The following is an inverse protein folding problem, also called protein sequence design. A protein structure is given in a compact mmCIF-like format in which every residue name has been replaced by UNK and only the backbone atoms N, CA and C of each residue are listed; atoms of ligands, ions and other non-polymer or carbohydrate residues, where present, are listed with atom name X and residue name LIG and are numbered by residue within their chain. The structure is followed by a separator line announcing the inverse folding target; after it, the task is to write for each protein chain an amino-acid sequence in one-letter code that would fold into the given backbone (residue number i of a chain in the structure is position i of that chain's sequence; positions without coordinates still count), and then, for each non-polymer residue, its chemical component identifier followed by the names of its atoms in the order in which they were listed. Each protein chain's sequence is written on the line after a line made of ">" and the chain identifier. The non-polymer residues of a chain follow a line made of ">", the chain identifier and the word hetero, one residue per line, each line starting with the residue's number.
data_IF_584543780912
#
_entry.id   IF_584543780912
#
_cell.length_a   1.000
_cell.length_b   1.000
_cell.length_c   1.000
_cell.angle_alpha   90.00
_cell.angle_beta   90.00
_cell.angle_gamma   90.00
#
_symmetry.space_group_name_H-M   'P 1'
#
loop_
_entity.id
_entity.type
_entity.pdbx_description
1 polymer ?
#
# COMPACT_ATOMS: atom_id res chain seq x y z
N UNK A 1 -4.58 -22.63 4.66
CA UNK A 1 -3.14 -22.57 5.05
C UNK A 1 -2.89 -22.24 3.74
N UNK A 2 -2.79 -22.73 2.59
CA UNK A 2 -2.38 -23.34 1.24
C UNK A 2 -2.77 -21.32 0.78
N UNK A 3 -3.76 -21.45 0.41
CA UNK A 3 -4.48 -20.03 -0.20
C UNK A 3 -4.03 -18.55 0.50
N UNK A 4 -3.66 -18.53 1.60
CA UNK A 4 -3.31 -17.73 2.57
C UNK A 4 -2.04 -17.03 2.29
N UNK A 5 -1.10 -18.28 2.26
CA UNK A 5 0.47 -18.75 2.12
C UNK A 5 0.76 -18.24 0.59
N UNK A 6 -0.12 -18.59 -0.80
CA UNK A 6 -0.28 -17.74 -1.83
C UNK A 6 -0.38 -16.07 -2.19
N UNK A 7 -1.62 -16.07 -1.17
CA UNK A 7 -1.61 -14.49 -0.81
C UNK A 7 -0.57 -13.61 -0.70
N UNK A 8 -0.47 -14.30 0.45
CA UNK A 8 1.10 -13.32 0.92
C UNK A 8 2.39 -13.62 -0.20
N UNK A 9 2.21 -14.09 -0.85
CA UNK A 9 3.61 -13.99 -1.48
C UNK A 9 2.80 -12.78 -3.02
N UNK A 10 1.97 -13.08 -3.20
CA UNK A 10 1.08 -11.98 -4.45
C UNK A 10 1.15 -10.70 -3.05
N UNK A 11 1.08 -10.54 -2.54
CA UNK A 11 0.90 -9.47 -1.85
C UNK A 11 2.22 -8.61 -1.33
N UNK A 12 3.50 -9.64 -1.04
CA UNK A 12 4.82 -9.31 -1.39
C UNK A 12 5.17 -8.64 -2.39
N UNK A 13 5.24 -9.49 -3.56
CA UNK A 13 5.23 -9.04 -4.98
C UNK A 13 4.34 -7.82 -5.48
N UNK A 14 3.31 -7.65 -4.88
CA UNK A 14 2.10 -6.23 -5.45
C UNK A 14 3.16 -4.95 -4.32
N UNK A 15 3.40 -5.17 -3.12
CA UNK A 15 4.18 -4.24 -2.40
C UNK A 15 5.96 -3.69 -2.95
N UNK A 16 6.21 -4.52 -3.52
CA UNK A 16 7.55 -4.54 -4.02
C UNK A 16 7.28 -3.78 -5.28
N UNK A 17 6.47 -4.17 -6.04
CA UNK A 17 6.12 -3.19 -7.43
C UNK A 17 5.34 -2.05 -6.67
N UNK A 18 4.57 -1.62 -6.19
CA UNK A 18 4.31 -0.15 -5.84
C UNK A 18 5.30 0.57 -5.23
N UNK A 19 6.16 0.01 -4.87
CA UNK A 19 7.39 0.49 -3.58
C UNK A 19 8.28 1.05 -5.31
N UNK A 20 8.57 0.09 -6.34
CA UNK A 20 9.59 0.43 -7.13
C UNK A 20 9.01 1.49 -8.26
N UNK A 21 7.81 1.50 -8.25
CA UNK A 21 6.87 2.43 -9.13
C UNK A 21 6.69 3.87 -8.64
N UNK A 22 7.12 5.06 -9.38
CA UNK A 22 6.75 5.98 -9.37
C UNK A 22 5.83 6.66 -8.98
N UNK A 23 5.76 7.40 -8.03
CA UNK A 23 4.24 8.24 -7.86
C UNK A 23 3.33 8.74 -8.79
N UNK A 24 3.83 9.09 -10.05
CA UNK A 24 3.65 10.10 -11.15
C UNK A 24 3.00 9.07 -12.37
N UNK A 25 4.06 7.42 -12.18
CA UNK A 25 3.37 6.58 -13.24
C UNK A 25 1.86 6.43 -12.78
N UNK A 26 1.28 6.27 -14.30
CA UNK A 26 -0.54 5.93 -14.28
C UNK A 26 -0.85 4.86 -14.35
N UNK A 27 0.12 3.45 -14.06
CA UNK A 27 0.08 2.48 -13.47
C UNK A 27 0.09 2.49 -11.44
N UNK A 28 0.30 3.75 -11.57
CA UNK A 28 0.07 3.59 -9.64
C UNK A 28 -0.49 3.77 -9.14
N UNK A 29 -1.62 3.95 -9.14
CA UNK A 29 -3.49 4.40 -8.97
C UNK A 29 -3.97 2.78 -9.10
N UNK A 30 -3.48 1.87 -9.88
CA UNK A 30 -4.21 0.87 -10.72
C UNK A 30 -3.21 -0.53 -9.81
N UNK A 31 -1.94 -0.40 -9.40
CA UNK A 31 -1.12 -0.95 -8.26
C UNK A 31 -1.67 -1.01 -6.82
N UNK A 32 -2.19 0.18 -7.08
CA UNK A 32 -2.27 0.71 -4.79
C UNK A 32 -3.49 -0.03 -5.03
N UNK A 33 -4.71 -0.08 -6.11
CA UNK A 33 -6.09 -0.57 -5.88
C UNK A 33 -6.07 -2.40 -5.92
N UNK A 34 -5.21 -3.04 -6.79
CA UNK A 34 -4.93 -4.42 -6.83
C UNK A 34 -4.46 -4.25 -5.33
N UNK A 35 -3.28 -4.18 -4.33
CA UNK A 35 -3.04 -4.21 -3.70
C UNK A 35 -4.04 -4.15 -2.18
N UNK A 36 -5.30 -2.92 -2.37
CA UNK A 36 -5.74 -2.82 -1.60
C UNK A 36 -7.13 -4.16 -1.98
N UNK A 37 -7.41 -4.62 -2.74
CA UNK A 37 -8.25 -5.84 -3.31
C UNK A 37 -7.88 -7.31 -2.56
N UNK A 38 -6.45 -7.45 -2.40
CA UNK A 38 -5.38 -8.06 -2.09
C UNK A 38 -5.19 -8.07 -0.83
N UNK A 39 -5.61 -7.20 0.11
CA UNK A 39 -4.94 -6.94 1.14
C UNK A 39 -6.80 -7.27 1.84
N UNK A 40 -7.75 -7.42 1.38
CA UNK A 40 -9.17 -7.08 2.01
C UNK A 40 -9.68 -8.99 1.72
N UNK A 41 -8.88 -9.38 0.52
CA UNK A 41 -9.55 -11.02 0.11
C UNK A 41 -8.03 -11.67 1.57
N UNK A 42 -6.63 -11.00 2.01
CA UNK A 42 -6.43 -11.76 3.22
C UNK A 42 -6.81 -11.63 4.70
N UNK A 43 -7.75 -10.50 4.55
CA UNK A 43 -8.57 -10.24 6.10
C UNK A 43 -9.79 -11.22 5.76
N UNK A 44 -10.68 -11.29 4.63
CA UNK A 44 -11.24 -12.58 4.87
C UNK A 44 -10.46 -13.67 5.24
N UNK A 45 -9.56 -14.44 4.45
CA UNK A 45 -8.96 -15.59 4.99
C UNK A 45 -8.46 -15.87 6.15
N UNK A 46 -7.91 -14.72 6.57
CA UNK A 46 -7.36 -14.65 8.06
C UNK A 46 -8.77 -14.74 8.72
N UNK A 47 -9.85 -13.80 8.84
CA UNK A 47 -10.96 -14.16 9.58
C UNK A 47 -11.61 -15.18 9.95
N UNK A 48 -11.72 -16.29 8.78
CA UNK A 48 -12.02 -17.92 8.61
C UNK A 48 -11.27 -18.62 9.02
N UNK A 49 -9.55 -18.33 9.37
CA UNK A 49 -8.73 -18.98 9.50
C UNK A 49 -8.98 -19.03 11.35
N UNK A 50 -9.28 -17.69 11.87
CA UNK A 50 -9.43 -17.38 13.03
C UNK A 50 -11.15 -17.96 13.64
N UNK A 51 -11.98 -18.43 13.20
CA UNK A 51 -13.28 -18.88 13.55
C UNK A 51 -13.04 -20.27 13.08
N UNK A 52 -12.19 -20.88 13.10
CA UNK A 52 -11.71 -22.44 12.69
C UNK A 52 -11.02 -22.88 14.45
N UNK A 53 -12.16 -23.46 15.13
CA UNK A 53 -11.42 -23.59 16.65
C UNK A 53 -10.71 -25.05 16.10
N UNK A 54 -10.20 -25.49 15.34
CA UNK A 54 -9.44 -26.46 15.66
C UNK A 54 -7.77 -25.87 15.01
N UNK A 55 -7.72 -24.63 14.68
CA UNK A 55 -6.88 -23.73 14.73
C UNK A 55 -5.42 -23.61 15.60
N UNK A 56 -4.87 -24.71 15.58
CA UNK A 56 -4.02 -25.05 17.17
C UNK A 56 -2.41 -24.59 17.34
N UNK A 57 -2.23 -24.52 15.42
CA UNK A 57 -0.79 -23.96 15.20
C UNK A 57 -0.34 -23.05 15.55
N UNK A 58 0.48 -22.61 16.40
CA UNK A 58 0.79 -21.28 17.15
C UNK A 58 1.68 -20.80 16.34
N UNK A 59 2.99 -21.72 15.64
CA UNK A 59 3.66 -20.92 15.02
C UNK A 59 3.01 -20.60 13.40
N UNK A 60 2.31 -21.12 13.17
CA UNK A 60 1.39 -20.23 11.77
C UNK A 60 1.36 -18.88 12.02
N UNK A 61 0.15 -18.87 13.18
CA UNK A 61 -0.27 -17.46 13.89
C UNK A 61 0.46 -16.47 14.16
N UNK A 62 1.75 -17.25 14.80
CA UNK A 62 2.63 -16.01 14.71
C UNK A 62 3.29 -15.35 13.47
N UNK A 63 3.81 -16.44 12.58
CA UNK A 63 4.10 -16.59 10.75
C UNK A 63 3.07 -15.36 10.78
N UNK A 64 1.64 -15.66 10.50
CA UNK A 64 0.78 -14.64 10.23
C UNK A 64 0.80 -13.43 10.42
N UNK A 65 0.70 -13.18 12.20
CA UNK A 65 1.07 -11.86 12.54
C UNK A 65 1.82 -11.05 12.00
N UNK A 66 3.50 -11.25 12.28
CA UNK A 66 4.73 -11.43 11.66
C UNK A 66 4.86 -10.42 10.21
N UNK A 67 3.97 -11.16 9.28
CA UNK A 67 3.46 -11.10 7.48
C UNK A 67 2.79 -9.57 7.95
N UNK A 68 1.76 -9.77 8.50
CA UNK A 68 0.99 -8.53 8.56
C UNK A 68 1.40 -7.33 9.28
N UNK A 69 2.42 -7.37 10.29
CA UNK A 69 2.97 -6.64 10.58
C UNK A 69 4.11 -5.46 9.90
N UNK A 70 4.45 -6.24 9.17
CA UNK A 70 5.41 -6.05 7.89
C UNK A 70 4.65 -5.49 6.49
N UNK A 71 3.79 -5.94 6.62
CA UNK A 71 2.22 -5.24 5.53
C UNK A 71 2.41 -3.94 5.69
N UNK A 72 1.55 -4.20 7.01
CA UNK A 72 1.42 -3.02 7.79
C UNK A 72 1.93 -1.41 7.87
N UNK A 73 3.79 -1.82 7.83
CA UNK A 73 4.45 -1.18 8.20
C UNK A 73 5.38 -0.17 6.99
N UNK A 74 5.07 -1.56 5.58
CA UNK A 74 4.86 -1.17 4.58
C UNK A 74 4.30 0.06 3.66
N UNK A 75 2.28 -0.74 4.33
CA UNK A 75 1.62 0.62 3.85
C UNK A 75 1.62 1.75 4.16
N UNK A 76 1.89 1.71 4.96
CA UNK A 76 2.05 3.54 6.10
C UNK A 76 3.44 3.92 5.60
N UNK A 77 4.82 3.52 5.16
CA UNK A 77 5.31 3.83 4.51
C UNK A 77 5.21 4.36 3.11
N UNK A 78 4.36 3.72 2.35
CA UNK A 78 3.87 4.08 0.53
C UNK A 78 2.79 5.37 0.84
N UNK A 79 2.05 5.02 1.80
CA UNK A 79 0.80 6.05 2.43
C UNK A 79 1.88 7.79 2.59
N UNK A 80 2.89 7.86 3.25
CA UNK A 80 4.05 8.70 3.91
C UNK A 80 4.89 9.58 2.45
N UNK A 81 5.34 8.55 1.51
CA UNK A 81 5.81 8.73 0.36
C UNK A 81 4.96 9.73 -0.31
N UNK A 82 3.79 9.02 -0.53
CA UNK A 82 2.38 9.54 -1.60
C UNK A 82 2.08 10.49 -0.94
N UNK A 83 1.87 10.88 0.40
CA UNK A 83 1.25 12.33 0.76
C UNK A 83 2.73 13.81 0.57
N UNK A 84 3.81 13.03 1.18
CA UNK A 84 4.91 14.14 0.99
C UNK A 84 4.97 14.34 -0.87
N UNK A 85 4.79 13.82 -1.55
CA UNK A 85 4.81 14.24 -3.13
C UNK A 85 3.62 15.41 -3.43
N UNK A 86 2.60 14.98 -2.80
CA UNK A 86 1.15 15.71 -3.34
C UNK A 86 1.46 17.09 -2.36
N UNK A 87 2.18 17.03 -1.59
CA UNK A 87 2.28 18.17 -0.55
C UNK A 87 3.47 19.34 -1.82
N UNK A 88 4.58 18.41 -2.00
CA UNK A 88 5.93 19.18 -2.66
C UNK A 88 4.85 19.48 -3.66
N UNK A 89 4.23 19.14 -4.79
CA UNK A 89 3.37 19.20 -5.92
C UNK A 89 2.69 20.42 -5.63
N UNK A 90 1.69 20.48 -4.46
CA UNK A 90 0.96 21.62 -3.93
C UNK A 90 2.13 22.87 -3.81
N UNK A 91 2.79 22.70 -3.37
CA UNK A 91 3.96 23.70 -3.06
C UNK A 91 4.64 24.56 -4.54
N UNK A 92 4.92 23.52 -5.34
CA UNK A 92 5.19 24.01 -6.42
C UNK A 92 4.41 24.97 -7.58
N UNK A 93 3.06 24.23 -7.41
CA UNK A 93 2.14 24.93 -8.35
C UNK A 93 1.41 26.23 -7.65
N UNK A 94 1.89 26.61 -6.36
CA UNK A 94 1.59 27.78 -5.91
C UNK A 94 2.44 29.09 -6.05
N UNK A 95 3.78 28.30 -6.12
CA UNK A 95 5.29 29.00 -6.81
C UNK A 95 4.74 29.96 -7.74
N UNK A 96 4.46 28.81 -8.72
CA UNK A 96 4.25 29.10 -10.39
C UNK A 96 3.51 29.83 -10.86
N UNK A 97 2.00 29.84 -9.99
CA UNK A 97 0.85 30.77 -10.32
C UNK A 97 1.12 32.24 -10.05
N UNK A 98 1.77 32.12 -8.14
CA UNK A 98 2.94 33.82 -8.31
C UNK A 98 3.53 34.30 -9.10
N UNK A 99 4.55 33.31 -9.86
CA UNK A 99 5.19 33.95 -11.37
C UNK A 99 4.15 34.22 -12.13
N UNK A 100 3.26 33.63 -12.57
CA UNK A 100 2.27 33.90 -13.91
C UNK A 100 1.53 35.43 -13.30
N UNK A 101 1.03 35.60 -12.54
CA UNK A 101 0.63 36.61 -11.86
C UNK A 101 0.89 37.97 -11.90
N UNK A 102 2.37 37.86 -12.14
CA UNK A 102 3.46 38.98 -11.63
C UNK A 102 3.66 39.17 -13.12
N UNK A 103 3.69 38.54 -14.18
CA UNK A 103 4.16 38.71 -15.58
C UNK A 103 2.57 39.04 -16.16
N UNK A 104 1.64 38.87 -16.04
CA UNK A 104 -0.15 38.97 -16.54
C UNK A 104 -0.04 40.62 -15.81
N UNK A 105 0.46 41.01 -14.98
CA UNK A 105 0.28 42.97 -14.81
C UNK A 105 1.44 43.86 -15.07
N UNK A 106 1.93 43.23 -16.18
CA UNK A 106 2.96 44.08 -16.81
C UNK A 106 2.32 44.40 -18.40
#
# INVERSE_FOLDING_TARGET
>A
MQALNELNSQLEALFVAVEQTAAEDEKSDDLVSKLQDKIDERQLLLAELLADESMDDRSYLEQQLTLTNGFHQRALAIKAQRQSLLQAGNKSKRQLDVYKSIDADR
#
